data_IF_423252093860
#
_entry.id   IF_423252093860
#
_cell.length_a   1.000
_cell.length_b   1.000
_cell.length_c   1.000
_cell.angle_alpha   90.00
_cell.angle_beta   90.00
_cell.angle_gamma   90.00
#
_symmetry.space_group_name_H-M   'P 1'
#
loop_
_entity.id
_entity.type
_entity.pdbx_description
1 polymer ?
#
# COMPACT_ATOMS: atom_id res chain seq x y z
N UNK A 1 -13.42 76.60 -17.52
CA UNK A 1 -13.27 75.22 -17.70
C UNK A 1 -12.55 74.47 -16.37
N UNK A 2 -13.20 73.62 -15.90
CA UNK A 2 -12.41 72.47 -15.15
C UNK A 2 -12.10 71.15 -15.75
N UNK A 3 -10.60 70.55 -16.11
CA UNK A 3 -10.05 69.62 -16.63
C UNK A 3 -10.83 68.12 -15.24
N UNK A 4 -11.00 67.48 -15.98
CA UNK A 4 -11.87 65.99 -15.95
C UNK A 4 -10.92 65.08 -15.59
N UNK A 5 -9.66 65.07 -14.75
CA UNK A 5 -8.80 64.21 -13.99
C UNK A 5 -9.69 62.50 -14.43
N UNK A 6 -9.63 61.70 -15.28
CA UNK A 6 -9.95 60.40 -15.57
C UNK A 6 -9.42 59.45 -14.50
N UNK A 7 -10.16 59.20 -13.86
CA UNK A 7 -9.40 57.85 -12.43
C UNK A 7 -8.95 56.84 -13.42
N UNK A 8 -7.69 56.43 -13.78
CA UNK A 8 -7.65 55.03 -14.53
C UNK A 8 -8.06 53.94 -13.87
N UNK A 9 -8.57 53.20 -14.26
CA UNK A 9 -9.28 51.63 -14.04
C UNK A 9 -7.75 50.83 -13.47
N UNK A 10 -7.98 50.70 -12.20
CA UNK A 10 -6.99 50.05 -11.69
C UNK A 10 -7.38 48.36 -12.14
N UNK A 11 -6.30 47.60 -12.67
CA UNK A 11 -6.65 46.00 -13.34
C UNK A 11 -6.93 45.55 -12.21
N UNK A 12 -7.74 44.76 -11.85
CA UNK A 12 -8.47 44.00 -10.77
C UNK A 12 -7.87 42.45 -10.87
N UNK A 13 -6.38 42.09 -10.47
CA UNK A 13 -5.65 41.07 -10.14
C UNK A 13 -7.09 39.79 -9.81
N UNK A 14 -6.87 39.45 -11.27
CA UNK A 14 -7.88 38.30 -10.85
C UNK A 14 -6.66 37.04 -10.12
N UNK A 15 -7.05 36.85 -8.72
CA UNK A 15 -6.65 36.24 -7.66
C UNK A 15 -6.51 34.76 -9.14
N UNK A 16 -5.15 34.23 -8.68
CA UNK A 16 -5.35 32.98 -10.15
C UNK A 16 -5.96 31.72 -9.02
N UNK A 17 -7.01 31.05 -9.66
CA UNK A 17 -7.32 29.86 -8.87
C UNK A 17 -6.31 28.85 -8.26
N UNK A 18 -6.52 28.38 -6.89
CA UNK A 18 -5.00 27.74 -6.54
C UNK A 18 -5.20 26.30 -7.75
N UNK A 19 -4.49 26.24 -8.09
CA UNK A 19 -4.12 24.66 -8.55
C UNK A 19 -4.00 23.19 -7.69
N UNK A 20 -5.24 23.04 -8.44
CA UNK A 20 -5.51 21.52 -7.64
C UNK A 20 -4.31 20.37 -7.56
N UNK A 21 -3.93 20.16 -6.91
CA UNK A 21 -3.36 19.01 -6.04
C UNK A 21 -3.49 17.94 -6.10
N UNK A 22 -3.55 16.82 -6.68
CA UNK A 22 -4.43 14.98 -6.69
C UNK A 22 -3.15 14.46 -6.05
N UNK A 23 -3.77 13.94 -4.97
CA UNK A 23 -2.92 12.24 -4.13
C UNK A 23 -3.94 11.35 -3.47
N UNK A 24 -3.76 11.08 -3.06
CA UNK A 24 -3.98 9.48 -2.39
C UNK A 24 -4.59 10.10 -1.10
N UNK A 25 -5.49 10.04 -0.79
CA UNK A 25 -6.64 10.00 0.83
C UNK A 25 -6.91 8.57 0.97
N UNK A 26 -6.66 8.13 1.99
CA UNK A 26 -7.50 7.33 2.98
C UNK A 26 -8.51 8.10 3.84
N UNK A 27 -9.80 7.82 3.82
CA UNK A 27 -10.87 7.94 4.20
C UNK A 27 -12.01 7.08 5.27
N UNK A 28 -11.94 7.52 5.96
CA UNK A 28 -12.10 6.56 7.38
C UNK A 28 -13.84 7.03 7.49
N UNK A 29 -14.82 6.37 7.12
CA UNK A 29 -16.26 6.47 7.53
C UNK A 29 -16.82 6.08 8.68
N UNK A 30 -17.79 7.07 9.34
CA UNK A 30 -18.56 6.30 10.97
C UNK A 30 -18.59 4.98 11.09
N UNK A 31 -19.47 4.58 10.16
CA UNK A 31 -19.77 3.04 10.07
C UNK A 31 -18.60 2.08 10.06
N UNK A 32 -17.09 2.76 9.98
CA UNK A 32 -15.78 2.24 9.89
C UNK A 32 -15.79 1.32 8.65
N UNK A 33 -16.01 1.70 7.33
CA UNK A 33 -16.20 1.81 6.37
C UNK A 33 -14.41 2.38 6.02
N UNK A 34 -13.40 2.19 5.55
CA UNK A 34 -12.35 2.88 4.89
C UNK A 34 -12.21 2.64 3.17
N UNK A 35 -11.63 3.88 3.14
CA UNK A 35 -11.22 3.71 1.32
C UNK A 35 -9.74 4.51 1.08
N UNK A 36 -9.02 4.04 0.41
CA UNK A 36 -8.12 5.30 -0.60
C UNK A 36 -8.83 5.30 -1.61
N UNK A 37 -8.54 6.47 -1.77
CA UNK A 37 -9.42 7.78 -2.98
C UNK A 37 -8.41 8.33 -3.91
N UNK A 38 -7.77 8.69 -4.97
CA UNK A 38 -7.35 9.40 -5.81
C UNK A 38 -8.21 10.55 -5.96
N UNK A 39 -7.75 11.98 -5.31
CA UNK A 39 -8.32 12.74 -5.77
C UNK A 39 -7.60 14.55 -4.96
N UNK A 40 -8.51 15.68 -5.48
CA UNK A 40 -7.86 16.89 -5.06
C UNK A 40 -8.65 17.01 -3.38
N UNK A 41 -9.45 17.31 -3.38
CA UNK A 41 -10.54 17.19 -2.19
C UNK A 41 -11.34 16.15 -1.32
N UNK A 42 -11.49 15.99 -0.14
CA UNK A 42 -12.08 14.82 -0.03
C UNK A 42 -13.63 14.62 0.31
N UNK A 43 -14.40 16.34 -0.27
CA UNK A 43 -15.94 16.13 -0.43
C UNK A 43 -15.92 15.44 -2.23
N UNK A 44 -14.95 15.61 -2.90
CA UNK A 44 -14.77 15.01 -4.30
C UNK A 44 -14.81 13.53 -3.68
N UNK A 45 -13.46 13.53 -2.94
CA UNK A 45 -13.92 11.92 -2.82
C UNK A 45 -15.06 10.71 -2.05
N UNK A 46 -15.71 11.58 -1.19
CA UNK A 46 -17.06 11.33 -0.42
C UNK A 46 -18.09 11.10 -1.73
N UNK A 47 -18.13 12.21 -2.53
CA UNK A 47 -19.13 12.12 -3.50
C UNK A 47 -19.11 11.15 -4.46
N UNK A 48 -17.49 10.64 -4.79
CA UNK A 48 -17.14 9.72 -5.57
C UNK A 48 -18.19 8.18 -5.21
N UNK A 49 -17.86 8.25 -3.81
CA UNK A 49 -18.51 6.87 -3.17
C UNK A 49 -20.06 7.06 -2.96
N UNK A 50 -20.98 7.84 -3.61
CA UNK A 50 -22.43 8.19 -3.36
C UNK A 50 -22.68 8.69 -1.79
N UNK A 51 -21.17 9.02 -1.00
CA UNK A 51 -21.77 9.00 0.98
C UNK A 51 -21.43 10.57 0.71
N UNK A 52 -22.36 11.68 1.98
CA UNK A 52 -21.65 12.67 2.42
C UNK A 52 -20.42 12.78 2.81
N UNK A 53 -20.47 13.91 3.24
CA UNK A 53 -18.74 14.38 4.13
C UNK A 53 -19.05 14.77 5.40
N UNK A 54 -19.81 14.75 5.71
CA UNK A 54 -20.94 14.52 7.20
C UNK A 54 -20.89 13.23 7.74
N UNK A 55 -20.40 12.33 6.95
CA UNK A 55 -20.18 10.66 7.27
C UNK A 55 -19.10 10.08 7.64
N UNK A 56 -17.90 11.22 6.93
CA UNK A 56 -16.58 11.05 7.32
C UNK A 56 -16.45 10.85 8.31
N UNK A 57 -15.73 10.22 9.48
CA UNK A 57 -14.96 10.25 10.74
C UNK A 57 -13.40 10.70 10.80
N UNK A 58 -13.06 10.52 9.61
CA UNK A 58 -11.18 11.35 9.01
C UNK A 58 -11.25 10.92 8.09
N UNK A 59 -9.93 12.05 7.17
CA UNK A 59 -9.79 11.66 6.19
C UNK A 59 -7.43 12.18 6.34
N UNK A 60 -7.32 11.43 5.76
CA UNK A 60 -5.78 11.25 6.10
C UNK A 60 -5.10 11.30 4.60
N UNK A 61 -4.05 12.69 3.88
CA UNK A 61 -3.83 12.19 2.62
C UNK A 61 -2.36 11.37 3.22
N UNK A 62 -2.56 10.81 2.30
CA UNK A 62 -1.10 9.58 1.73
C UNK A 62 -0.07 10.15 1.20
N UNK A 63 1.58 10.36 1.72
CA UNK A 63 2.50 10.71 1.27
C UNK A 63 2.99 10.11 -0.33
N UNK A 64 3.11 10.85 -0.63
CA UNK A 64 3.50 10.06 -2.65
C UNK A 64 4.51 9.00 -2.56
N UNK A 65 5.61 9.45 -1.19
CA UNK A 65 6.66 8.85 -0.99
C UNK A 65 6.59 7.17 -0.18
N UNK A 66 4.64 7.26 -0.19
CA UNK A 66 4.54 6.02 0.52
C UNK A 66 3.80 5.21 -0.68
N UNK A 67 3.61 5.62 -1.86
CA UNK A 67 3.03 4.71 -3.01
C UNK A 67 3.86 3.50 -3.30
N UNK A 68 4.26 3.89 -3.54
CA UNK A 68 5.61 2.05 -4.32
C UNK A 68 5.36 1.11 -2.89
N UNK A 69 5.26 1.64 -1.45
CA UNK A 69 5.16 0.84 -0.44
C UNK A 69 3.88 0.38 -0.16
N UNK A 70 2.72 0.74 -0.19
CA UNK A 70 1.42 0.52 -0.15
C UNK A 70 1.07 -0.69 -1.44
N UNK A 71 0.59 -1.75 -0.78
CA UNK A 71 0.49 -2.33 -1.57
C UNK A 71 -1.27 -3.07 -1.60
N UNK A 72 -1.76 -3.40 -3.09
CA UNK A 72 -3.41 -3.99 -3.03
C UNK A 72 -3.65 -5.32 -4.01
N UNK A 73 -4.24 -5.69 -3.41
CA UNK A 73 -4.90 -7.11 -3.79
C UNK A 73 -6.03 -7.05 -4.86
N UNK A 74 -5.55 -7.49 -5.82
CA UNK A 74 -6.78 -7.54 -7.06
C UNK A 74 -8.17 -8.64 -6.97
N UNK A 75 -8.67 -8.53 -7.69
CA UNK A 75 -9.72 -9.53 -7.72
C UNK A 75 -9.14 -10.95 -8.13
N UNK A 76 -8.04 -11.01 -8.63
CA UNK A 76 -8.03 -12.10 -9.46
C UNK A 76 -6.12 -12.56 -8.25
N UNK A 77 -6.42 -12.16 -7.26
CA UNK A 77 -5.55 -12.71 -5.96
C UNK A 77 -4.05 -12.13 -6.52
N UNK A 78 -3.97 -11.25 -7.21
CA UNK A 78 -2.90 -10.69 -7.78
C UNK A 78 -2.35 -9.23 -6.31
N UNK A 79 -0.92 -9.23 -6.37
CA UNK A 79 -1.08 -7.65 -5.90
C UNK A 79 -0.32 -6.66 -6.89
N UNK A 80 -0.22 -5.48 -6.76
CA UNK A 80 -0.01 -4.15 -7.08
C UNK A 80 0.31 -2.80 -6.59
N UNK A 81 1.57 -2.11 -6.45
CA UNK A 81 1.46 -1.31 -5.52
C UNK A 81 0.39 0.33 -6.18
N UNK A 82 0.44 1.08 -5.08
CA UNK A 82 -0.51 2.04 -5.25
C UNK A 82 -0.02 3.11 -6.17
N UNK A 83 1.62 2.88 -6.24
CA UNK A 83 1.88 3.86 -7.70
C UNK A 83 2.09 3.38 -8.86
N UNK A 84 2.06 1.39 -8.66
CA UNK A 84 1.60 1.66 -10.40
C UNK A 84 -0.18 1.26 -10.52
N UNK A 85 -0.40 1.53 -9.76
CA UNK A 85 -2.24 1.68 -9.94
C UNK A 85 -2.67 2.81 -10.74
N UNK A 86 -2.01 3.54 -9.91
CA UNK A 86 -2.14 4.99 -10.40
C UNK A 86 -1.61 5.19 -11.42
N UNK A 87 -0.70 4.55 -11.92
CA UNK A 87 -0.15 4.62 -13.35
C UNK A 87 -0.99 4.54 -14.31
N UNK A 88 -1.11 3.06 -14.52
CA UNK A 88 -2.40 2.59 -15.69
C UNK A 88 -3.49 3.24 -15.41
N UNK A 89 -4.26 4.30 -14.29
CA UNK A 89 -4.41 5.03 -14.59
C UNK A 89 -4.60 6.94 -14.71
N UNK A 90 -3.41 7.28 -15.22
CA UNK A 90 -2.47 8.40 -14.95
C UNK A 90 -3.64 8.81 -15.55
N UNK A 91 -4.43 9.32 -16.41
CA UNK A 91 -5.28 9.89 -17.31
C UNK A 91 -6.52 10.53 -16.23
N UNK A 92 -6.81 9.86 -15.10
CA UNK A 92 -8.16 9.94 -14.57
C UNK A 92 -7.76 10.90 -13.15
N UNK A 93 -9.00 11.79 -13.45
CA UNK A 93 -8.66 12.91 -12.15
C UNK A 93 -9.05 12.48 -11.02
N UNK A 94 -9.95 11.86 -10.44
CA UNK A 94 -10.34 11.34 -9.57
C UNK A 94 -11.30 9.84 -9.25
N UNK A 95 -10.96 8.92 -8.75
CA UNK A 95 -11.41 7.61 -8.45
C UNK A 95 -10.96 6.59 -7.33
N UNK A 96 -11.89 5.81 -6.91
CA UNK A 96 -11.28 4.57 -6.02
C UNK A 96 -10.60 4.06 -6.33
N UNK A 97 -9.24 4.23 -5.84
CA UNK A 97 -8.12 3.45 -6.01
C UNK A 97 -8.03 1.84 -5.47
N UNK A 98 -8.63 2.04 -3.59
CA UNK A 98 -8.94 0.38 -3.45
C UNK A 98 -10.01 0.78 -2.25
N UNK A 99 -10.90 -0.63 -2.00
CA UNK A 99 -11.19 -0.54 -0.77
C UNK A 99 -10.50 -0.82 0.03
N UNK A 100 -10.22 -0.42 1.55
CA UNK A 100 -8.88 -1.08 2.25
C UNK A 100 -8.94 -2.36 2.88
N UNK A 101 -10.55 -2.74 2.63
CA UNK A 101 -10.13 -4.71 2.61
C UNK A 101 -9.40 -5.08 1.73
N UNK A 102 -8.99 -4.45 0.32
CA UNK A 102 -8.29 -4.99 -0.48
C UNK A 102 -6.43 -4.40 -0.07
N UNK A 103 -6.48 -3.41 0.81
CA UNK A 103 -5.39 -2.96 1.00
C UNK A 103 -4.33 -3.53 1.86
N UNK A 104 -3.63 -4.55 1.77
CA UNK A 104 -2.70 -5.35 2.36
C UNK A 104 -1.73 -4.95 3.01
N UNK A 105 -0.73 -3.77 3.16
CA UNK A 105 0.01 -2.68 3.72
C UNK A 105 0.00 -1.46 3.75
N UNK A 106 0.34 -1.02 5.24
CA UNK A 106 0.14 -0.10 5.71
C UNK A 106 2.06 0.35 5.67
N UNK A 107 2.33 0.68 4.97
CA UNK A 107 4.02 1.64 5.22
C UNK A 107 3.60 2.83 5.51
N UNK A 108 3.75 3.28 6.60
CA UNK A 108 4.04 4.19 7.61
C UNK A 108 4.81 3.77 8.84
N UNK A 109 5.95 4.09 9.08
CA UNK A 109 7.18 3.71 10.16
C UNK A 109 6.68 3.03 11.25
N UNK A 110 6.77 1.71 11.76
CA UNK A 110 6.23 0.96 12.36
C UNK A 110 4.78 0.04 12.16
N UNK A 111 4.97 -0.85 11.77
CA UNK A 111 3.76 -2.07 11.60
C UNK A 111 3.21 -2.31 12.83
N UNK A 112 1.96 -1.92 13.05
CA UNK A 112 1.27 -2.08 14.10
C UNK A 112 -0.10 -2.89 12.75
N UNK A 113 0.50 -4.02 13.06
CA UNK A 113 -0.34 -5.55 12.99
C UNK A 113 -0.77 -5.40 14.44
N UNK A 114 -2.09 -5.60 14.44
CA UNK A 114 -2.77 -5.50 15.88
C UNK A 114 -2.73 -7.51 16.21
N UNK A 115 -2.32 -8.04 15.80
CA UNK A 115 -1.35 -9.54 15.84
C UNK A 115 -0.34 -10.18 14.87
N UNK A 116 0.43 -10.03 15.92
CA UNK A 116 1.48 -10.58 15.36
C UNK A 116 1.73 -11.52 14.31
N UNK A 117 2.69 -11.14 13.40
CA UNK A 117 2.76 -11.77 12.48
C UNK A 117 3.90 -13.04 12.49
N UNK A 118 3.49 -14.39 12.40
CA UNK A 118 4.10 -15.68 12.39
C UNK A 118 5.76 -15.44 11.56
N UNK A 119 6.89 -15.73 12.11
CA UNK A 119 7.95 -15.64 11.07
C UNK A 119 8.37 -17.16 11.19
N UNK A 120 9.88 -17.04 10.78
CA UNK A 120 11.18 -18.13 11.11
C UNK A 120 11.98 -17.95 10.56
N UNK A 121 12.75 -17.77 11.40
CA UNK A 121 14.12 -17.20 10.87
C UNK A 121 15.08 -18.48 10.38
N UNK A 122 15.30 -18.53 9.29
CA UNK A 122 15.90 -19.62 8.40
C UNK A 122 17.45 -20.17 8.73
N UNK A 123 17.52 -20.57 9.45
CA UNK A 123 18.90 -21.08 9.77
C UNK A 123 19.02 -22.74 9.72
N UNK A 124 20.27 -23.48 9.83
CA UNK A 124 20.17 -25.32 9.57
C UNK A 124 19.80 -25.58 10.27
N UNK A 125 19.24 -25.14 11.40
CA UNK A 125 18.52 -26.20 12.44
C UNK A 125 17.11 -25.68 12.07
N UNK A 126 16.39 -25.37 11.25
CA UNK A 126 15.07 -24.54 11.31
C UNK A 126 14.41 -25.35 10.35
N UNK A 127 15.42 -26.20 8.96
CA UNK A 127 14.87 -26.46 8.05
C UNK A 127 13.81 -28.18 8.18
N UNK A 128 13.79 -28.92 9.02
CA UNK A 128 12.62 -29.59 9.61
C UNK A 128 11.58 -29.04 10.08
N UNK A 129 10.90 -27.23 10.88
CA UNK A 129 10.43 -26.68 10.87
C UNK A 129 9.22 -25.97 9.87
N UNK A 130 10.51 -25.98 8.36
CA UNK A 130 9.56 -25.48 7.35
C UNK A 130 8.18 -26.10 7.03
N UNK A 131 8.46 -27.18 6.90
CA UNK A 131 7.26 -27.94 6.89
C UNK A 131 5.65 -27.36 7.44
N UNK A 132 6.30 -27.20 8.92
CA UNK A 132 4.34 -27.17 9.80
C UNK A 132 4.31 -25.74 9.71
N UNK A 133 5.47 -24.88 9.76
CA UNK A 133 5.54 -23.44 9.48
C UNK A 133 4.42 -22.73 8.12
N UNK A 134 4.86 -24.10 7.26
CA UNK A 134 4.03 -23.34 5.84
C UNK A 134 2.92 -24.36 5.24
N UNK A 135 2.58 -25.08 6.81
CA UNK A 135 1.24 -25.79 6.60
C UNK A 135 0.61 -27.38 5.90
N UNK A 136 2.49 -27.94 5.80
CA UNK A 136 2.38 -29.10 5.62
C UNK A 136 2.65 -29.19 3.63
N UNK A 137 2.85 -28.20 3.16
CA UNK A 137 3.86 -27.76 2.28
C UNK A 137 5.04 -28.68 1.86
N UNK A 138 5.28 -28.81 0.50
CA UNK A 138 6.57 -29.62 0.15
C UNK A 138 7.47 -28.88 -0.35
N UNK A 139 8.44 -29.15 1.07
CA UNK A 139 9.90 -28.01 0.77
C UNK A 139 10.87 -29.20 -0.08
N UNK A 140 10.94 -28.78 -1.02
CA UNK A 140 12.45 -28.99 -2.39
C UNK A 140 13.49 -28.32 -1.81
N UNK A 141 14.36 -29.36 -1.33
CA UNK A 141 16.09 -28.80 -1.68
C UNK A 141 16.43 -28.28 -3.35
N UNK A 142 16.93 -27.34 -3.05
CA UNK A 142 17.73 -26.94 -4.51
C UNK A 142 18.83 -27.38 -4.63
N UNK A 143 19.71 -27.04 -5.99
CA UNK A 143 21.14 -27.55 -6.54
C UNK A 143 21.65 -26.52 -5.43
N UNK A 144 21.63 -25.56 -4.85
CA UNK A 144 22.78 -24.65 -3.94
C UNK A 144 21.95 -25.03 -2.27
N UNK A 145 21.80 -26.27 -2.05
CA UNK A 145 20.81 -26.51 -0.64
C UNK A 145 21.92 -26.72 0.03
N UNK A 146 23.34 -27.45 -0.49
CA UNK A 146 24.42 -27.63 0.21
C UNK A 146 25.19 -26.42 0.85
N UNK A 147 25.47 -25.50 -0.37
CA UNK A 147 25.92 -24.53 -0.24
C UNK A 147 25.19 -23.58 0.69
N UNK A 148 24.32 -23.22 0.76
CA UNK A 148 23.78 -21.93 1.34
C UNK A 148 22.15 -22.54 2.13
N UNK A 149 22.00 -23.68 1.84
CA UNK A 149 20.75 -24.00 2.77
C UNK A 149 19.42 -23.64 2.05
N UNK A 150 19.59 -23.54 0.75
CA UNK A 150 18.56 -22.48 -0.23
C UNK A 150 17.26 -23.94 -0.94
N UNK A 151 16.37 -23.40 -0.34
CA UNK A 151 15.52 -24.61 -0.68
C UNK A 151 13.96 -24.05 -1.32
N UNK A 152 12.83 -24.73 -1.63
CA UNK A 152 12.54 -23.83 -2.75
C UNK A 152 11.05 -24.69 -2.07
N UNK A 153 9.33 -23.80 -2.25
CA UNK A 153 8.27 -24.36 -2.32
C UNK A 153 7.46 -23.88 -3.15
N UNK A 154 5.89 -24.50 -3.26
CA UNK A 154 5.20 -24.03 -4.08
C UNK A 154 4.25 -23.43 -3.18
N UNK A 155 3.52 -22.13 -3.21
CA UNK A 155 2.17 -21.58 -3.16
C UNK A 155 1.04 -20.93 -4.03
N UNK A 156 -0.04 -20.84 -3.76
CA UNK A 156 -1.37 -20.80 -4.62
C UNK A 156 -0.21 -19.83 -5.38
N UNK A 157 0.42 -18.77 -5.12
CA UNK A 157 0.63 -17.84 -5.39
C UNK A 157 2.04 -17.57 -6.21
N UNK A 158 2.65 -19.11 -6.66
CA UNK A 158 3.91 -19.12 -7.19
C UNK A 158 5.01 -19.75 -6.19
N UNK A 159 6.00 -20.14 -6.88
CA UNK A 159 7.34 -20.83 -5.99
C UNK A 159 8.34 -19.54 -5.36
N UNK A 160 8.06 -19.98 -3.69
CA UNK A 160 9.14 -19.16 -2.99
C UNK A 160 10.44 -20.16 -2.68
N UNK A 161 11.33 -19.16 -2.72
CA UNK A 161 12.80 -19.41 -2.41
C UNK A 161 13.31 -19.18 -1.43
N UNK A 162 14.07 -19.59 -0.16
CA UNK A 162 14.27 -19.44 0.84
C UNK A 162 15.70 -19.95 1.45
N UNK A 163 16.79 -19.49 2.27
CA UNK A 163 18.38 -19.51 1.81
C UNK A 163 18.12 -18.99 3.60
N UNK A 164 19.75 -19.50 3.97
CA UNK A 164 20.12 -19.55 5.77
C UNK A 164 20.61 -18.32 5.48
N UNK A 165 19.65 -17.60 6.86
CA UNK A 165 20.16 -16.29 6.87
C UNK A 165 19.15 -15.22 6.43
N UNK A 166 17.81 -15.44 6.38
CA UNK A 166 16.42 -14.85 5.58
C UNK A 166 15.50 -15.25 6.20
N UNK A 167 14.71 -14.81 6.62
CA UNK A 167 13.58 -14.23 7.43
C UNK A 167 12.14 -14.77 6.57
N UNK A 168 11.55 -16.17 7.00
CA UNK A 168 9.98 -16.48 5.98
C UNK A 168 8.74 -15.75 6.91
N UNK A 169 8.45 -14.61 6.44
CA UNK A 169 6.81 -13.73 7.47
C UNK A 169 5.74 -14.61 6.54
N UNK A 170 5.37 -14.81 7.70
CA UNK A 170 3.91 -15.70 7.09
C UNK A 170 2.56 -14.15 7.72
N UNK A 171 2.16 -13.97 6.37
CA UNK A 171 1.77 -12.51 6.69
C UNK A 171 -0.45 -13.42 6.27
N UNK A 172 -0.52 -14.22 5.89
CA UNK A 172 -2.28 -15.08 5.83
C UNK A 172 -1.54 -16.38 5.45
N UNK A 173 -3.16 -17.25 6.30
CA UNK A 173 -2.57 -18.61 5.46
C UNK A 173 -2.17 -18.68 3.98
N UNK A 174 -1.48 -19.29 3.85
CA UNK A 174 -0.61 -19.92 2.79
C UNK A 174 0.31 -18.16 1.74
N UNK A 175 0.37 -17.48 2.21
CA UNK A 175 1.30 -16.55 2.08
C UNK A 175 2.17 -16.12 2.75
N UNK A 176 3.64 -16.32 1.93
CA UNK A 176 4.90 -15.51 2.80
C UNK A 176 5.65 -14.87 1.91
N UNK A 177 6.11 -14.43 3.04
CA UNK A 177 7.08 -13.22 2.50
C UNK A 177 9.06 -13.85 2.86
N UNK A 178 9.43 -13.50 1.76
CA UNK A 178 10.89 -13.35 2.03
C UNK A 178 11.95 -12.05 2.18
N UNK A 179 11.85 -12.22 3.60
CA UNK A 179 12.99 -10.71 3.72
C UNK A 179 14.62 -10.85 4.23
N UNK A 180 15.49 -10.56 3.84
CA UNK A 180 16.57 -10.71 4.93
C UNK A 180 16.50 -10.20 6.15
N UNK A 181 17.64 -11.57 7.13
CA UNK A 181 17.79 -10.85 7.95
C UNK A 181 17.90 -9.36 9.02
N UNK A 182 19.08 -8.61 8.05
CA UNK A 182 19.06 -7.56 8.23
C UNK A 182 17.91 -6.44 8.19
N UNK A 183 17.08 -6.79 6.94
CA UNK A 183 16.06 -6.12 6.55
C UNK A 183 14.75 -6.19 7.94
N UNK A 184 14.65 -7.48 8.58
CA UNK A 184 14.42 -7.91 10.01
C UNK A 184 14.33 -7.07 11.01
N UNK A 185 15.99 -7.02 11.07
CA UNK A 185 16.45 -6.65 12.60
C UNK A 185 16.18 -5.01 12.88
N UNK A 186 16.47 -4.55 11.82
CA UNK A 186 16.14 -2.71 11.47
C UNK A 186 14.88 -2.02 12.06
N UNK A 187 14.25 -3.21 12.29
CA UNK A 187 13.04 -2.93 13.35
C UNK A 187 12.65 -3.52 14.23
#
# INVERSE_FOLDING_TARGET
QPVIQQLAAVPKKEKAKPKKVYQVYSLLFKDGSEYLIYTFAQETGCRLLGRQISELSKAVPISKDYYSSIYLEQEDGSIISVEARLQEHSTKKSWLVAEKQQTRIKATGNCFNEKPFEYLKYTKGQYGCLRTFCGNTAIKKTKKFSKNGKVAFETARGMIAIEYGQVLLKLFPGTFMVISEQEFSEY
#
